data_IF_436370848488
#
_entry.id   IF_436370848488
#
_cell.length_a   1.000
_cell.length_b   1.000
_cell.length_c   1.000
_cell.angle_alpha   90.00
_cell.angle_beta   90.00
_cell.angle_gamma   90.00
#
_symmetry.space_group_name_H-M   'P 1'
#
loop_
_entity.id
_entity.type
_entity.pdbx_description
1 polymer ?
#
# COMPACT_ATOMS: atom_id res chain seq x y z
N UNK A 1 -19.26 1.59 27.49
CA UNK A 1 -20.08 1.86 25.92
C UNK A 1 -21.05 0.49 25.78
N UNK A 2 -20.64 -0.93 27.34
CA UNK A 2 -21.26 -2.33 26.78
C UNK A 2 -22.28 -1.72 28.12
N UNK A 3 -22.36 -1.26 28.61
CA UNK A 3 -23.69 -0.51 29.93
C UNK A 3 -24.73 0.00 28.61
N UNK A 4 -24.61 0.83 28.01
CA UNK A 4 -25.69 1.42 27.50
C UNK A 4 -26.33 0.44 26.41
N UNK A 5 -25.48 -0.48 25.79
CA UNK A 5 -26.40 -1.69 24.61
C UNK A 5 -27.22 -2.54 25.46
N UNK A 6 -26.95 -2.68 26.53
CA UNK A 6 -27.55 -3.56 27.33
C UNK A 6 -29.06 -2.63 27.54
N UNK A 7 -28.73 -1.57 28.13
CA UNK A 7 -29.96 -1.14 28.40
C UNK A 7 -30.77 -0.37 27.59
N UNK A 8 -30.46 -0.34 26.10
CA UNK A 8 -31.45 -0.18 24.63
C UNK A 8 -31.93 -1.29 24.73
N UNK A 9 -30.83 -2.59 24.97
CA UNK A 9 -31.36 -3.90 24.50
C UNK A 9 -32.80 -4.55 25.68
N UNK A 10 -33.02 -3.73 26.88
CA UNK A 10 -33.01 -4.05 27.86
C UNK A 10 -34.88 -3.31 27.51
N UNK A 11 -34.74 -2.30 27.40
CA UNK A 11 -35.87 -1.13 27.33
C UNK A 11 -36.42 -1.13 25.66
N UNK A 12 -36.36 -1.82 24.78
CA UNK A 12 -36.79 -3.02 23.73
C UNK A 12 -37.60 -3.97 24.15
N UNK A 13 -37.09 -4.78 24.82
CA UNK A 13 -38.28 -5.92 25.37
C UNK A 13 -39.31 -5.31 26.19
N UNK A 14 -38.99 -4.58 27.37
CA UNK A 14 -39.61 -3.87 27.88
C UNK A 14 -40.79 -2.82 27.05
N UNK A 15 -40.50 -2.37 25.74
CA UNK A 15 -41.76 -1.52 24.85
C UNK A 15 -42.70 -2.49 24.23
N UNK A 16 -41.44 -3.82 23.85
CA UNK A 16 -42.19 -4.85 22.60
C UNK A 16 -43.20 -5.40 23.71
N UNK A 17 -42.81 -5.70 24.98
CA UNK A 17 -43.48 -6.75 25.86
C UNK A 17 -45.02 -5.63 26.35
N UNK A 18 -44.56 -4.33 26.76
CA UNK A 18 -45.85 -3.77 26.75
C UNK A 18 -46.66 -3.23 25.55
N UNK A 19 -46.29 -3.40 24.39
CA UNK A 19 -47.34 -3.36 23.07
C UNK A 19 -47.88 -3.87 22.54
N UNK A 20 -47.46 -5.53 22.48
CA UNK A 20 -48.21 -6.60 22.80
C UNK A 20 -49.35 -7.02 23.91
N UNK A 21 -48.57 -6.64 24.66
CA UNK A 21 -50.17 -6.45 25.94
C UNK A 21 -51.30 -5.55 25.59
N UNK A 22 -50.60 -4.36 25.00
CA UNK A 22 -51.69 -3.17 24.74
C UNK A 22 -52.26 -4.13 23.27
N UNK A 23 -51.61 -4.63 22.47
CA UNK A 23 -52.84 -5.28 21.02
C UNK A 23 -53.43 -6.28 21.86
N UNK A 24 -52.77 -7.20 22.98
CA UNK A 24 -53.92 -8.13 23.09
C UNK A 24 -55.40 -7.37 23.73
N UNK A 25 -55.09 -6.80 24.86
CA UNK A 25 -56.14 -5.89 25.70
C UNK A 25 -57.05 -5.25 24.32
N UNK A 26 -56.62 -4.86 23.52
CA UNK A 26 -57.43 -4.22 22.48
C UNK A 26 -58.22 -5.29 21.48
N UNK A 27 -57.46 -6.25 20.86
CA UNK A 27 -58.00 -7.74 20.18
C UNK A 27 -59.70 -8.23 21.39
N UNK A 28 -58.99 -7.78 22.77
CA UNK A 28 -59.82 -8.79 23.56
C UNK A 28 -61.21 -7.48 23.62
N UNK A 29 -60.79 -6.26 23.58
CA UNK A 29 -62.03 -5.15 23.60
C UNK A 29 -62.97 -5.37 22.39
N UNK A 30 -61.90 -5.31 21.05
CA UNK A 30 -62.63 -5.89 19.21
C UNK A 30 -63.62 -6.81 19.60
N UNK A 31 -63.50 -7.72 20.06
CA UNK A 31 -64.70 -8.91 20.43
C UNK A 31 -65.69 -9.25 21.22
N UNK A 32 -65.96 -7.45 21.81
CA UNK A 32 -67.41 -7.56 22.49
C UNK A 32 -68.07 -6.46 21.41
N UNK A 33 -69.58 -7.09 20.77
CA UNK A 33 -70.24 -6.31 20.55
C UNK A 33 -70.40 -4.76 20.68
N UNK A 34 -70.67 -4.56 21.96
CA UNK A 34 -70.97 -3.51 23.02
C UNK A 34 -69.95 -2.15 23.10
N UNK A 35 -69.18 -2.53 22.56
CA UNK A 35 -68.02 -1.12 23.05
C UNK A 35 -68.23 0.23 22.03
N UNK A 36 -68.29 1.43 22.34
CA UNK A 36 -68.20 2.36 21.97
C UNK A 36 -67.12 3.00 21.42
N UNK A 37 -66.72 3.12 19.86
CA UNK A 37 -65.55 3.61 19.16
C UNK A 37 -64.38 4.95 19.76
N UNK A 38 -65.42 5.57 20.65
CA UNK A 38 -64.69 6.63 20.99
C UNK A 38 -63.48 6.39 22.20
N UNK A 39 -63.69 4.75 22.48
CA UNK A 39 -63.09 4.50 23.84
C UNK A 39 -61.35 4.05 23.15
N UNK A 40 -61.20 3.78 21.79
CA UNK A 40 -60.71 2.81 20.79
C UNK A 40 -59.41 4.84 20.44
N UNK A 41 -59.85 5.23 20.67
CA UNK A 41 -58.44 6.49 19.82
C UNK A 41 -57.99 6.31 21.32
N UNK A 42 -57.75 6.54 22.39
CA UNK A 42 -56.67 6.40 23.07
C UNK A 42 -55.49 5.25 23.14
N UNK A 43 -56.62 4.52 22.81
CA UNK A 43 -55.29 3.13 22.86
C UNK A 43 -54.59 3.16 21.08
N UNK A 44 -55.12 3.81 20.18
CA UNK A 44 -54.47 3.85 19.10
C UNK A 44 -53.24 5.00 19.19
N UNK A 45 -53.78 6.29 19.78
CA UNK A 45 -52.29 6.99 19.82
C UNK A 45 -51.38 6.51 20.95
N UNK A 46 -51.75 5.63 22.24
CA UNK A 46 -50.79 5.04 22.68
C UNK A 46 -49.76 3.93 22.15
N UNK A 47 -50.83 3.21 20.99
CA UNK A 47 -50.10 2.19 19.80
C UNK A 47 -48.53 2.71 19.10
N UNK A 48 -48.75 4.10 18.60
CA UNK A 48 -48.48 4.46 17.76
C UNK A 48 -47.16 5.12 18.24
N UNK A 49 -47.38 5.56 19.68
CA UNK A 49 -46.35 6.18 20.50
C UNK A 49 -45.07 5.36 20.73
N UNK A 50 -45.89 4.03 20.91
CA UNK A 50 -44.99 2.87 21.44
C UNK A 50 -44.28 2.46 20.06
N UNK A 51 -45.15 2.04 18.86
CA UNK A 51 -44.30 1.90 17.86
C UNK A 51 -43.73 2.78 17.71
N UNK A 52 -43.61 4.24 17.24
CA UNK A 52 -42.45 5.06 17.28
C UNK A 52 -40.64 4.57 17.70
N UNK A 53 -41.24 5.06 19.35
CA UNK A 53 -40.21 4.54 20.37
C UNK A 53 -39.77 2.92 19.62
N UNK A 54 -40.81 2.26 19.70
CA UNK A 54 -40.26 0.57 19.00
C UNK A 54 -38.97 0.72 18.12
N UNK A 55 -39.47 1.61 16.99
CA UNK A 55 -38.88 1.85 15.84
C UNK A 55 -37.44 2.57 16.06
N UNK A 56 -37.44 3.55 16.92
CA UNK A 56 -36.57 4.45 16.94
C UNK A 56 -35.40 3.56 17.60
N UNK A 57 -35.67 2.67 18.99
CA UNK A 57 -34.83 2.00 19.81
C UNK A 57 -34.03 0.58 18.61
N UNK A 58 -34.54 0.43 17.61
CA UNK A 58 -34.37 -0.78 16.59
C UNK A 58 -33.27 0.12 15.85
N UNK A 59 -33.65 1.34 15.03
CA UNK A 59 -32.38 2.04 14.38
C UNK A 59 -31.00 2.36 15.16
N UNK A 60 -31.00 2.50 16.57
CA UNK A 60 -30.32 2.89 17.58
C UNK A 60 -29.00 0.98 17.74
N UNK A 61 -30.32 0.46 17.82
CA UNK A 61 -29.31 -0.72 17.99
C UNK A 61 -28.44 -1.39 16.88
N UNK A 62 -29.30 -1.30 15.30
CA UNK A 62 -29.05 -1.72 14.41
C UNK A 62 -27.75 -0.68 14.17
N UNK A 63 -27.35 0.76 14.12
CA UNK A 63 -26.32 1.48 13.81
C UNK A 63 -25.00 1.11 15.00
N UNK A 64 -25.59 1.09 16.43
CA UNK A 64 -24.40 0.32 16.90
C UNK A 64 -24.13 -0.67 16.87
N UNK A 65 -24.84 -1.95 16.21
CA UNK A 65 -24.27 -3.06 15.71
C UNK A 65 -23.36 -3.34 14.26
N UNK A 66 -23.81 -2.05 13.59
CA UNK A 66 -22.62 -2.06 12.55
C UNK A 66 -22.12 -1.31 12.86
N UNK A 67 -21.68 -0.10 13.82
CA UNK A 67 -20.14 0.18 14.30
C UNK A 67 -19.49 -0.90 14.91
N UNK A 68 -20.03 -1.75 15.57
CA UNK A 68 -19.26 -2.98 16.48
C UNK A 68 -18.18 -3.75 15.70
N UNK A 69 -19.43 -4.08 14.13
CA UNK A 69 -18.97 -4.84 13.60
C UNK A 69 -18.03 -4.51 12.33
N UNK A 70 -17.94 -3.25 12.42
CA UNK A 70 -17.29 -2.51 11.50
C UNK A 70 -15.65 -2.11 12.32
N UNK A 71 -15.71 -2.03 13.60
CA UNK A 71 -14.79 -2.37 14.53
C UNK A 71 -13.66 -3.34 14.73
N UNK A 72 -14.64 -4.87 14.69
CA UNK A 72 -13.61 -5.73 14.74
C UNK A 72 -13.59 -5.84 12.96
N UNK A 73 -14.01 -5.84 12.03
CA UNK A 73 -13.65 -5.39 10.49
C UNK A 73 -12.24 -5.17 10.78
N UNK A 74 -12.32 -4.06 11.28
CA UNK A 74 -10.86 -2.97 11.46
C UNK A 74 -9.75 -3.68 12.14
N UNK A 75 -9.98 -4.61 13.33
CA UNK A 75 -8.92 -5.23 14.36
C UNK A 75 -8.51 -6.27 13.72
N UNK A 76 -9.43 -7.00 12.94
CA UNK A 76 -8.56 -8.54 12.28
C UNK A 76 -7.97 -8.14 11.46
N UNK A 77 -8.46 -7.07 10.38
CA UNK A 77 -7.44 -6.50 9.20
C UNK A 77 -6.22 -6.19 10.17
N UNK A 78 -5.67 -5.48 10.97
CA UNK A 78 -4.88 -4.73 11.54
C UNK A 78 -3.81 -5.92 11.94
N UNK A 79 -4.42 -6.70 12.65
CA UNK A 79 -3.67 -8.16 13.37
C UNK A 79 -2.99 -8.81 11.60
N UNK A 80 -3.72 -9.24 10.85
CA UNK A 80 -3.29 -9.71 9.54
C UNK A 80 -2.15 -8.53 8.92
N UNK A 81 -2.30 -7.34 8.73
CA UNK A 81 -0.99 -7.21 8.20
C UNK A 81 0.00 -6.63 9.61
N UNK A 82 -0.30 -6.63 10.75
CA UNK A 82 0.81 -7.15 11.53
C UNK A 82 1.73 -8.13 11.47
N UNK A 83 1.28 -9.17 11.06
CA UNK A 83 1.85 -10.65 11.06
C UNK A 83 2.76 -10.37 9.54
N UNK A 84 1.70 -9.92 8.87
CA UNK A 84 2.49 -9.86 7.26
C UNK A 84 3.87 -8.77 7.49
N UNK A 85 3.78 -7.90 8.65
CA UNK A 85 4.71 -6.89 8.52
C UNK A 85 5.61 -7.78 9.56
N UNK A 86 5.09 -8.76 10.74
CA UNK A 86 6.42 -9.28 11.34
C UNK A 86 7.26 -10.59 10.36
N UNK A 87 6.77 -10.92 9.46
CA UNK A 87 7.15 -11.84 8.30
C UNK A 87 8.38 -11.07 7.35
N UNK A 88 7.93 -10.04 7.30
CA UNK A 88 8.88 -8.78 6.21
C UNK A 88 9.76 -8.51 7.03
N UNK A 89 9.74 -8.07 8.33
CA UNK A 89 10.58 -7.00 9.02
C UNK A 89 12.07 -8.57 9.28
N UNK A 90 11.60 -9.95 9.17
CA UNK A 90 12.24 -10.90 9.56
C UNK A 90 13.56 -10.78 8.54
N UNK A 91 13.31 -10.24 7.22
CA UNK A 91 14.41 -10.10 6.15
C UNK A 91 14.86 -8.58 6.17
N UNK A 92 14.86 -8.12 7.31
CA UNK A 92 15.38 -6.30 7.08
C UNK A 92 16.38 -6.45 7.57
N UNK A 93 17.71 -5.65 7.19
CA UNK A 93 18.81 -5.14 7.59
C UNK A 93 19.27 -4.02 7.33
N UNK A 94 19.67 -3.56 8.18
CA UNK A 94 20.33 -2.08 8.79
C UNK A 94 21.35 -1.85 8.08
N UNK A 95 22.22 -1.83 7.06
CA UNK A 95 23.86 -1.63 7.09
C UNK A 95 24.20 -0.71 6.15
N UNK A 96 25.31 0.25 6.31
CA UNK A 96 25.87 1.01 5.68
C UNK A 96 24.96 2.60 5.45
N UNK A 97 24.08 2.63 6.52
CA UNK A 97 23.20 3.54 6.92
C UNK A 97 22.36 3.57 5.94
N UNK A 98 21.46 2.25 5.07
CA UNK A 98 20.18 1.83 4.23
C UNK A 98 19.73 0.42 4.86
N UNK A 99 18.94 0.52 4.44
CA UNK A 99 17.57 -0.43 5.06
C UNK A 99 17.78 -1.65 3.83
N UNK A 100 18.22 -2.82 4.07
CA UNK A 100 18.67 -3.94 2.81
C UNK A 100 16.88 -4.72 3.00
N UNK A 101 16.64 -5.04 1.90
CA UNK A 101 15.39 -5.62 1.99
C UNK A 101 15.39 -6.91 0.54
N UNK A 102 14.56 -8.06 1.13
CA UNK A 102 13.98 -9.33 -0.15
C UNK A 102 12.73 -8.54 -0.69
N UNK A 103 12.74 -9.51 -1.98
CA UNK A 103 11.16 -9.10 -2.59
C UNK A 103 10.51 -10.40 -2.16
N UNK A 104 9.27 -9.74 -1.76
CA UNK A 104 7.98 -10.62 -1.30
C UNK A 104 7.45 -11.69 -2.32
N UNK A 105 8.18 -12.90 -2.40
CA UNK A 105 8.18 -13.87 -3.33
C UNK A 105 6.60 -14.37 -2.64
N UNK A 106 5.86 -14.73 -4.17
CA UNK A 106 4.65 -15.94 -3.58
C UNK A 106 5.44 -17.45 -3.60
N UNK A 107 4.94 -18.27 -3.03
CA UNK A 107 5.25 -20.15 -2.55
C UNK A 107 5.73 -20.51 -4.21
N UNK A 108 7.18 -20.87 -3.81
CA UNK A 108 7.82 -21.62 -4.63
C UNK A 108 8.36 -20.77 -6.20
N UNK A 109 7.50 -19.31 -6.32
CA UNK A 109 7.58 -18.48 -7.37
C UNK A 109 9.00 -18.27 -7.89
N UNK A 110 9.66 -18.65 -6.87
CA UNK A 110 11.25 -17.95 -7.24
C UNK A 110 12.38 -18.82 -8.12
N UNK A 111 11.98 -20.45 -7.93
CA UNK A 111 12.61 -20.91 -8.71
C UNK A 111 11.92 -21.22 -9.62
N UNK A 112 10.47 -21.42 -9.95
CA UNK A 112 10.06 -21.27 -11.24
C UNK A 112 10.03 -19.72 -12.41
N UNK A 113 10.25 -18.62 -11.98
CA UNK A 113 10.59 -17.67 -12.51
C UNK A 113 11.77 -18.25 -13.72
N UNK A 114 11.52 -18.54 -15.18
CA UNK A 114 12.53 -18.17 -16.05
C UNK A 114 12.81 -17.01 -16.29
N UNK A 115 14.29 -16.93 -17.31
CA UNK A 115 14.68 -15.90 -17.42
C UNK A 115 14.35 -14.62 -18.84
N UNK A 116 13.67 -14.06 -18.62
CA UNK A 116 13.38 -13.09 -19.28
C UNK A 116 14.42 -12.53 -20.88
N UNK A 117 15.32 -13.32 -21.19
CA UNK A 117 16.39 -12.61 -21.68
C UNK A 117 16.50 -12.42 -23.22
N UNK A 118 15.84 -12.85 -23.66
CA UNK A 118 15.66 -12.61 -25.63
C UNK A 118 14.72 -11.38 -25.39
N UNK A 119 13.98 -11.02 -24.65
CA UNK A 119 13.18 -9.65 -24.72
C UNK A 119 13.39 -8.86 -24.20
N UNK A 120 14.04 -8.88 -23.12
CA UNK A 120 15.51 -7.87 -23.11
C UNK A 120 16.32 -7.73 -24.15
N UNK A 121 16.77 -8.33 -24.55
CA UNK A 121 17.98 -8.46 -25.72
C UNK A 121 16.98 -7.48 -26.80
N UNK A 122 16.22 -8.10 -27.04
CA UNK A 122 15.29 -7.64 -28.46
C UNK A 122 14.48 -6.23 -28.42
N UNK A 123 14.33 -6.13 -26.84
CA UNK A 123 13.78 -4.25 -26.55
C UNK A 123 14.86 -3.43 -26.63
N UNK A 124 16.80 -4.03 -26.05
CA UNK A 124 17.35 -3.16 -26.11
C UNK A 124 18.19 -2.52 -28.04
N UNK A 125 18.03 -4.25 -28.53
CA UNK A 125 18.31 -3.80 -29.98
C UNK A 125 17.43 -2.93 -30.63
N UNK A 126 16.19 -3.11 -30.22
CA UNK A 126 15.65 -1.35 -30.68
C UNK A 126 15.73 -0.09 -30.34
N UNK A 127 15.84 -0.39 -29.09
CA UNK A 127 16.46 0.56 -28.17
C UNK A 127 18.03 1.43 -28.81
N UNK A 128 19.03 0.53 -29.28
CA UNK A 128 20.08 0.82 -29.73
C UNK A 128 19.61 1.48 -31.16
N UNK A 129 18.77 0.97 -32.09
CA UNK A 129 18.50 1.53 -33.26
C UNK A 129 17.84 2.94 -33.32
N UNK A 130 17.54 3.47 -31.63
CA UNK A 130 16.97 4.50 -31.78
C UNK A 130 17.88 5.44 -31.83
N UNK A 131 19.08 5.15 -30.50
CA UNK A 131 20.57 5.99 -30.14
C UNK A 131 21.28 5.79 -31.67
N UNK A 132 21.21 5.11 -32.42
CA UNK A 132 22.25 5.84 -33.72
C UNK A 132 21.15 6.86 -34.48
N UNK A 133 19.83 6.87 -34.64
CA UNK A 133 19.13 8.10 -35.10
C UNK A 133 18.80 9.19 -34.35
N UNK A 134 19.07 9.27 -33.16
CA UNK A 134 18.90 10.61 -31.87
C UNK A 134 20.13 10.53 -31.22
N UNK A 135 21.24 11.00 -31.53
CA UNK A 135 21.99 10.91 -30.69
C UNK A 135 22.47 11.92 -29.16
N UNK A 136 21.00 12.53 -29.23
CA UNK A 136 20.85 13.66 -27.93
C UNK A 136 20.38 12.94 -26.82
N UNK A 137 19.16 11.61 -27.57
CA UNK A 137 19.14 10.85 -26.96
C UNK A 137 20.03 9.76 -25.89
N UNK A 138 20.69 9.52 -26.61
CA UNK A 138 21.94 8.21 -26.37
C UNK A 138 22.65 9.06 -25.40
N UNK A 139 23.16 10.11 -25.26
CA UNK A 139 23.93 11.22 -24.45
C UNK A 139 23.35 11.13 -23.36
N UNK A 140 21.85 11.69 -23.02
CA UNK A 140 21.11 12.08 -22.30
C UNK A 140 20.77 10.41 -21.62
N UNK A 141 20.68 9.41 -22.18
CA UNK A 141 20.59 7.89 -21.75
C UNK A 141 21.80 7.77 -20.50
N UNK A 142 22.74 7.90 -21.04
CA UNK A 142 24.44 7.15 -20.91
C UNK A 142 24.80 7.92 -19.71
N UNK A 143 24.17 9.24 -19.40
CA UNK A 143 23.94 10.26 -18.31
C UNK A 143 23.93 10.10 -17.25
N UNK A 144 22.00 9.62 -17.56
CA UNK A 144 21.73 8.60 -16.56
C UNK A 144 21.83 6.96 -16.03
N UNK A 145 22.24 6.55 -17.11
CA UNK A 145 22.94 4.62 -16.41
C UNK A 145 24.55 5.29 -15.87
N UNK A 146 25.02 6.05 -16.11
CA UNK A 146 26.49 6.73 -15.25
C UNK A 146 26.37 7.54 -13.72
N UNK A 147 25.06 8.26 -14.04
CA UNK A 147 25.00 8.13 -12.67
C UNK A 147 23.82 7.68 -11.75
N UNK A 148 23.54 6.52 -12.29
CA UNK A 148 23.27 5.09 -11.25
C UNK A 148 24.40 4.17 -11.46
N UNK A 149 25.60 4.29 -11.33
CA UNK A 149 26.63 3.30 -11.03
C UNK A 149 28.04 4.05 -10.22
N UNK A 150 27.80 5.55 -10.75
CA UNK A 150 28.53 6.55 -9.45
C UNK A 150 27.83 6.85 -8.40
N UNK A 151 26.39 6.92 -7.87
CA UNK A 151 25.41 5.76 -7.00
C UNK A 151 25.51 5.03 -6.43
N UNK A 152 25.87 3.59 -7.00
CA UNK A 152 25.84 2.66 -6.83
C UNK A 152 24.53 1.91 -6.66
N UNK A 153 23.90 2.89 -7.49
CA UNK A 153 22.30 2.27 -7.58
C UNK A 153 22.11 0.86 -8.53
N UNK A 154 23.00 1.11 -9.63
CA UNK A 154 23.63 0.02 -10.23
C UNK A 154 24.86 -0.45 -9.89
N UNK A 155 25.58 -2.01 -10.73
CA UNK A 155 26.57 -2.61 -10.54
C UNK A 155 26.83 -3.35 -11.50
N UNK A 156 28.03 -3.69 -12.76
CA UNK A 156 28.43 -4.82 -13.27
C UNK A 156 28.18 -5.94 -12.68
N UNK A 157 27.78 -6.59 -13.75
CA UNK A 157 27.63 -8.54 -13.16
C UNK A 157 28.75 -8.74 -13.75
N UNK A 158 29.80 -9.16 -12.45
CA UNK A 158 31.19 -10.24 -12.95
C UNK A 158 31.28 -11.16 -13.99
N UNK A 159 32.05 -11.04 -14.57
CA UNK A 159 31.96 -12.07 -15.70
C UNK A 159 32.01 -13.53 -15.50
N UNK A 160 32.44 -13.97 -14.10
CA UNK A 160 32.28 -15.17 -14.03
C UNK A 160 30.48 -15.34 -13.46
N UNK A 161 30.00 -14.76 -13.17
CA UNK A 161 28.71 -14.31 -12.68
C UNK A 161 27.30 -14.55 -13.68
N UNK A 162 28.39 -14.14 -15.05
CA UNK A 162 26.84 -13.67 -16.52
C UNK A 162 26.43 -15.35 -16.50
N UNK A 163 27.26 -16.52 -16.90
CA UNK A 163 27.00 -17.80 -17.06
C UNK A 163 26.00 -18.67 -16.31
N UNK A 164 25.63 -17.64 -14.97
CA UNK A 164 24.80 -18.13 -14.19
C UNK A 164 23.48 -18.86 -14.52
N UNK A 165 22.72 -19.81 -14.40
CA UNK A 165 21.38 -20.11 -15.14
C UNK A 165 20.25 -20.27 -14.65
N UNK A 166 20.40 -20.46 -13.14
CA UNK A 166 18.81 -20.57 -12.21
C UNK A 166 19.27 -18.88 -11.69
N UNK A 167 17.80 -18.69 -10.95
CA UNK A 167 17.36 -17.18 -10.32
C UNK A 167 18.08 -16.17 -11.12
N UNK A 168 17.84 -15.68 -11.99
CA UNK A 168 18.07 -14.66 -13.01
C UNK A 168 17.13 -13.79 -13.72
N UNK A 169 16.82 -12.65 -13.73
CA UNK A 169 15.49 -12.28 -14.58
C UNK A 169 16.32 -10.93 -15.25
N UNK A 170 15.80 -10.87 -16.45
CA UNK A 170 16.46 -9.61 -17.18
C UNK A 170 15.06 -8.74 -17.35
N UNK A 171 15.31 -7.57 -16.85
CA UNK A 171 14.61 -6.43 -16.82
C UNK A 171 14.58 -5.44 -18.68
N UNK A 172 13.58 -5.54 -19.25
CA UNK A 172 13.70 -4.98 -20.40
C UNK A 172 13.79 -3.18 -19.71
N UNK A 173 14.40 -2.40 -20.14
CA UNK A 173 14.22 -0.90 -19.63
C UNK A 173 13.89 0.30 -20.94
N UNK A 174 13.34 0.90 -20.97
CA UNK A 174 13.05 2.24 -22.06
C UNK A 174 12.93 3.84 -21.21
N UNK A 175 13.53 4.56 -22.08
CA UNK A 175 13.38 5.76 -21.75
C UNK A 175 11.84 6.56 -21.92
N UNK A 176 11.80 7.38 -20.63
CA UNK A 176 10.65 7.94 -20.69
C UNK A 176 11.00 9.66 -20.49
N UNK A 177 10.55 9.98 -21.23
CA UNK A 177 10.91 11.57 -21.43
C UNK A 177 9.60 12.69 -20.56
N UNK A 178 9.90 13.80 -19.72
CA UNK A 178 9.08 14.53 -19.38
C UNK A 178 9.40 15.94 -20.06
N UNK A 179 8.50 16.04 -20.92
CA UNK A 179 8.49 17.78 -21.15
C UNK A 179 8.63 18.95 -20.29
N UNK A 180 7.40 18.39 -19.46
CA UNK A 180 6.95 19.27 -18.44
C UNK A 180 7.55 19.85 -16.79
N UNK A 181 9.35 19.30 -16.94
CA UNK A 181 9.67 19.16 -15.34
C UNK A 181 11.07 19.91 -16.12
N UNK A 182 11.45 21.07 -15.26
CA UNK A 182 12.88 21.66 -15.25
C UNK A 182 14.35 20.73 -14.83
N UNK A 183 13.85 19.64 -14.33
CA UNK A 183 15.40 18.87 -13.18
C UNK A 183 15.32 17.38 -13.78
N UNK A 184 14.43 17.02 -14.57
CA UNK A 184 14.77 15.84 -15.25
C UNK A 184 14.42 15.29 -16.95
N UNK A 185 14.66 15.73 -17.99
CA UNK A 185 14.00 15.20 -19.08
C UNK A 185 13.99 14.26 -18.86
N UNK A 186 14.91 13.20 -19.10
CA UNK A 186 14.87 11.87 -19.00
C UNK A 186 14.99 10.50 -17.87
N UNK A 187 14.21 9.98 -17.95
CA UNK A 187 14.26 8.92 -17.20
C UNK A 187 14.05 7.39 -17.46
N UNK A 188 15.10 6.42 -17.01
CA UNK A 188 15.09 5.15 -17.43
C UNK A 188 13.71 3.98 -16.73
N UNK A 189 13.28 3.60 -17.52
CA UNK A 189 11.52 2.92 -16.69
C UNK A 189 12.21 1.67 -16.95
N UNK A 190 12.48 1.03 -15.56
CA UNK A 190 11.99 -0.88 -16.15
C UNK A 190 10.61 -1.53 -16.07
N UNK A 191 10.46 -2.64 -17.06
CA UNK A 191 9.67 -2.89 -17.18
C UNK A 191 9.73 -4.62 -16.51
N UNK A 192 9.40 -4.73 -15.20
CA UNK A 192 9.40 -6.05 -14.63
C UNK A 192 7.76 -6.67 -14.50
N UNK A 193 6.83 -6.43 -15.77
CA UNK A 193 5.72 -7.20 -16.21
C UNK A 193 6.07 -8.06 -17.73
N UNK A 194 7.31 -7.53 -18.07
CA UNK A 194 7.82 -8.06 -19.09
C UNK A 194 7.85 -10.00 -19.15
N UNK A 195 7.32 -10.44 -19.79
CA UNK A 195 7.37 -11.65 -20.19
C UNK A 195 7.31 -12.14 -21.32
N UNK A 196 7.39 -13.68 -21.90
CA UNK A 196 7.37 -14.32 -23.06
C UNK A 196 6.06 -14.97 -23.08
N UNK A 197 5.52 -15.34 -24.29
CA UNK A 197 4.01 -15.88 -24.25
C UNK A 197 4.33 -17.58 -23.14
N UNK A 198 2.74 -17.50 -22.42
CA UNK A 198 2.95 -18.33 -21.55
C UNK A 198 4.24 -18.67 -20.53
N UNK A 199 4.86 -17.70 -19.88
CA UNK A 199 6.14 -17.37 -19.05
C UNK A 199 5.26 -16.28 -18.42
N UNK A 200 6.08 -16.78 -17.01
CA UNK A 200 5.57 -15.88 -15.93
C UNK A 200 6.66 -14.23 -15.84
N UNK A 201 6.04 -13.26 -15.28
CA UNK A 201 6.70 -11.88 -15.55
C UNK A 201 7.10 -12.05 -13.76
N UNK A 202 8.48 -11.19 -13.50
CA UNK A 202 8.67 -11.04 -12.07
C UNK A 202 7.67 -10.38 -11.45
N UNK A 203 6.81 -9.55 -11.87
CA UNK A 203 5.83 -8.63 -11.07
C UNK A 203 4.95 -9.90 -10.67
N UNK A 204 4.71 -11.10 -11.94
CA UNK A 204 3.15 -12.28 -11.42
C UNK A 204 4.02 -12.90 -10.38
N UNK A 205 5.03 -12.86 -9.92
CA UNK A 205 6.01 -13.55 -8.81
C UNK A 205 5.96 -13.36 -7.92
N UNK A 206 5.51 -12.14 -7.63
CA UNK A 206 5.99 -10.64 -6.06
C UNK A 206 4.66 -11.04 -5.67
N UNK A 207 4.24 -10.92 -4.13
CA UNK A 207 3.25 -10.41 -4.00
C UNK A 207 3.47 -8.47 -3.84
N UNK A 208 2.02 -8.36 -4.22
CA UNK A 208 2.14 -6.95 -4.51
C UNK A 208 2.06 -6.19 -2.91
N UNK A 209 2.40 -6.97 -1.50
CA UNK A 209 2.54 -6.63 -0.19
C UNK A 209 0.83 -5.97 0.05
N UNK A 210 0.89 -5.20 1.65
CA UNK A 210 0.03 -4.61 2.41
C UNK A 210 -0.01 -3.31 1.49
N UNK A 211 -1.40 -2.85 1.23
CA UNK A 211 -1.52 -1.12 0.94
C UNK A 211 -1.82 -0.11 2.06
N UNK A 212 -0.55 0.48 2.34
CA UNK A 212 -0.20 1.21 3.10
C UNK A 212 -0.79 3.46 2.42
N UNK A 213 -1.37 3.00 1.56
CA UNK A 213 -1.54 4.37 0.80
C UNK A 213 -2.89 4.38 1.97
N UNK A 214 -3.29 5.53 2.96
CA UNK A 214 -4.29 6.11 3.54
C UNK A 214 -4.85 6.64 3.37
N UNK A 215 -6.63 6.32 3.38
CA UNK A 215 -7.04 6.81 3.51
C UNK A 215 -7.45 8.79 3.23
N UNK A 216 -7.05 9.51 1.90
CA UNK A 216 -7.00 10.70 1.30
C UNK A 216 -8.05 11.39 1.97
N UNK A 217 -8.86 11.34 1.88
CA UNK A 217 -10.07 12.15 2.55
C UNK A 217 -9.85 12.40 4.31
N UNK A 218 -9.68 10.67 4.77
CA UNK A 218 -9.16 10.38 6.54
C UNK A 218 -8.08 11.38 6.47
N UNK A 219 -6.83 11.30 5.96
CA UNK A 219 -5.72 11.85 5.69
C UNK A 219 -5.87 13.69 5.93
N UNK A 220 -7.02 14.12 4.50
CA UNK A 220 -6.90 15.52 4.66
C UNK A 220 -7.58 16.36 6.31
N UNK A 221 -8.64 15.67 6.47
CA UNK A 221 -9.22 15.79 7.59
C UNK A 221 -8.50 16.06 8.79
N UNK A 222 -7.48 14.75 9.78
CA UNK A 222 -6.63 14.98 10.28
C UNK A 222 -5.47 16.09 10.04
N UNK A 223 -4.85 16.55 8.61
CA UNK A 223 -4.07 17.22 8.65
C UNK A 223 -4.56 18.99 8.76
N UNK A 224 -6.06 18.76 9.48
CA UNK A 224 -6.84 20.07 9.28
C UNK A 224 -7.24 20.09 10.99
N UNK A 225 -7.47 18.86 11.76
CA UNK A 225 -7.40 18.76 13.25
C UNK A 225 -6.42 19.67 13.84
N UNK A 226 -5.01 19.63 13.15
CA UNK A 226 -3.68 20.84 13.90
C UNK A 226 -3.53 21.53 13.77
N UNK A 227 -3.16 22.64 14.43
CA UNK A 227 -2.90 24.10 13.97
C UNK A 227 -1.34 24.11 12.93
N UNK A 228 -0.91 23.29 12.77
CA UNK A 228 0.88 23.36 12.05
C UNK A 228 0.73 21.71 11.98
N UNK A 229 1.18 21.69 10.61
CA UNK A 229 1.55 20.70 10.10
C UNK A 229 3.20 20.78 8.92
N UNK A 230 3.86 19.60 9.13
CA UNK A 230 5.54 19.30 8.64
C UNK A 230 4.80 18.47 7.13
N UNK A 231 5.74 18.99 6.13
CA UNK A 231 5.17 18.53 4.87
C UNK A 231 6.93 18.06 4.45
N UNK A 232 7.49 16.92 4.19
CA UNK A 232 8.57 16.87 3.25
C UNK A 232 8.97 15.95 2.32
N UNK A 233 9.37 16.54 1.49
CA UNK A 233 9.48 15.18 0.11
C UNK A 233 10.91 14.59 0.53
N UNK A 234 10.65 13.20 0.19
CA UNK A 234 11.70 11.89 0.20
C UNK A 234 11.97 12.11 -1.10
N UNK A 235 13.15 12.44 -1.58
CA UNK A 235 13.67 11.96 -2.81
C UNK A 235 14.30 10.94 -2.66
N UNK A 236 14.20 10.75 -3.98
CA UNK A 236 14.32 9.15 -4.79
C UNK A 236 14.63 7.82 -3.38
N UNK A 237 13.44 8.30 -2.65
CA UNK A 237 12.79 7.22 -1.81
C UNK A 237 13.26 5.82 -1.79
N UNK A 238 12.76 5.41 -3.47
CA UNK A 238 12.94 3.66 -3.60
C UNK A 238 14.37 3.61 -3.51
N UNK A 239 15.12 4.23 -4.31
CA UNK A 239 16.77 4.07 -4.34
C UNK A 239 17.49 4.14 -3.15
N UNK A 240 16.86 4.55 -1.74
CA UNK A 240 17.61 4.80 -0.49
C UNK A 240 17.55 3.34 -0.13
N UNK A 241 16.68 2.34 -0.56
CA UNK A 241 16.69 0.90 0.44
C UNK A 241 17.36 0.26 -1.16
N UNK A 242 18.09 -0.56 -0.66
CA UNK A 242 19.00 -1.87 -0.95
C UNK A 242 18.64 -3.30 -1.27
N UNK A 243 18.67 -3.82 -2.30
CA UNK A 243 18.19 -5.56 -2.24
C UNK A 243 19.29 -6.37 -1.73
N UNK A 244 19.05 -7.70 -0.94
CA UNK A 244 19.99 -7.97 -0.59
C UNK A 244 20.75 -9.14 -1.78
N UNK A 245 22.04 -8.94 -1.81
CA UNK A 245 22.49 -9.48 -2.85
C UNK A 245 22.44 -10.71 -3.62
N UNK A 246 21.54 -11.68 -2.58
CA UNK A 246 21.21 -12.62 -3.18
C UNK A 246 19.85 -12.80 -4.31
N UNK A 247 19.45 -11.52 -4.54
CA UNK A 247 18.22 -11.50 -5.36
C UNK A 247 18.59 -10.22 -6.33
N UNK A 248 19.62 -9.68 -6.26
CA UNK A 248 19.66 -8.46 -7.22
C UNK A 248 20.05 -9.60 -8.46
N UNK A 249 20.50 -10.31 -8.65
CA UNK A 249 19.75 -11.16 -10.13
C UNK A 249 18.83 -11.06 -10.83
N UNK A 250 17.94 -10.68 -9.94
CA UNK A 250 16.30 -11.17 -10.48
C UNK A 250 16.09 -9.37 -11.48
N UNK A 251 17.19 -8.51 -11.20
CA UNK A 251 17.03 -7.11 -11.73
C UNK A 251 18.04 -6.67 -13.14
N UNK A 252 18.69 -7.84 -13.75
CA UNK A 252 19.62 -7.75 -14.25
C UNK A 252 19.23 -6.79 -15.81
N UNK A 253 19.95 -6.29 -16.61
CA UNK A 253 19.63 -5.49 -17.37
C UNK A 253 20.79 -5.48 -18.62
N UNK A 254 20.56 -5.54 -20.11
CA UNK A 254 21.42 -5.25 -20.57
C UNK A 254 21.78 -3.44 -20.82
N UNK A 255 23.03 -3.36 -21.16
CA UNK A 255 23.24 -1.95 -21.82
C UNK A 255 24.60 -2.08 -22.76
N UNK A 256 24.55 -0.90 -23.18
CA UNK A 256 25.25 -0.76 -24.52
C UNK A 256 26.31 0.59 -24.98
N UNK A 257 27.49 1.06 -24.09
CA UNK A 257 27.89 1.99 -24.00
C UNK A 257 28.34 2.72 -25.48
N UNK A 258 28.82 1.51 -26.57
CA UNK A 258 29.12 2.70 -27.92
C UNK A 258 27.89 1.76 -28.56
N UNK A 259 26.82 1.61 -29.08
CA UNK A 259 25.68 1.60 -29.90
C UNK A 259 25.93 1.65 -31.45
N UNK A 260 26.91 2.82 -32.12
CA UNK A 260 27.28 3.29 -33.01
C UNK A 260 28.73 2.18 -33.94
N UNK A 261 29.01 1.27 -32.93
CA UNK A 261 30.44 0.12 -33.68
C UNK A 261 29.29 -1.13 -33.63
N UNK A 262 28.71 -1.31 -35.03
CA UNK A 262 28.61 -2.52 -35.88
C UNK A 262 29.55 -3.58 -35.72
N UNK A 263 29.35 -4.21 -34.36
CA UNK A 263 30.27 -5.36 -34.26
C UNK A 263 29.17 -6.36 -33.77
N UNK A 264 28.80 -7.04 -35.39
CA UNK A 264 27.76 -8.25 -34.67
C UNK A 264 27.82 -9.58 -33.66
N UNK A 265 29.41 -9.10 -33.31
CA UNK A 265 29.60 -10.50 -31.81
C UNK A 265 29.82 -9.53 -30.79
N UNK A 266 29.75 -8.36 -30.71
CA UNK A 266 29.87 -7.29 -29.26
C UNK A 266 28.89 -8.01 -28.45
N UNK A 267 29.74 -8.46 -27.42
CA UNK A 267 28.89 -8.98 -26.46
C UNK A 267 28.47 -7.71 -24.90
N UNK A 268 26.83 -7.80 -25.02
CA UNK A 268 26.14 -6.76 -24.25
C UNK A 268 26.62 -6.53 -22.90
N UNK A 269 26.72 -6.00 -22.29
CA UNK A 269 27.41 -5.49 -20.82
C UNK A 269 26.02 -5.88 -19.93
N UNK A 270 25.95 -6.66 -18.81
CA UNK A 270 25.22 -7.03 -18.04
C UNK A 270 25.47 -6.33 -16.54
N UNK A 271 24.29 -5.74 -16.38
CA UNK A 271 23.79 -4.49 -15.06
C UNK A 271 22.94 -5.14 -13.97
N UNK A 272 23.34 -5.23 -12.63
CA UNK A 272 21.65 -5.43 -12.31
C UNK A 272 21.22 -3.88 -10.88
N UNK A 273 20.28 -3.95 -10.82
CA UNK A 273 20.23 -3.00 -9.54
C UNK A 273 20.33 -3.54 -8.27
N UNK A 274 21.12 -2.78 -7.64
CA UNK A 274 21.38 -3.14 -5.98
C UNK A 274 20.35 -1.88 -5.13
N UNK A 275 19.30 -1.61 -5.73
CA UNK A 275 18.18 -0.87 -5.32
C UNK A 275 16.68 -0.89 -5.90
N UNK A 276 15.91 -0.75 -4.33
CA UNK A 276 14.64 -0.90 -5.29
C UNK A 276 13.97 -0.58 -5.98
N UNK A 277 13.79 -0.72 -7.36
CA UNK A 277 13.58 0.11 -8.53
C UNK A 277 12.10 0.26 -8.68
N UNK A 278 11.98 1.41 -9.54
CA UNK A 278 10.54 1.45 -9.59
C UNK A 278 10.36 0.68 -11.26
N UNK A 279 8.66 0.14 -10.94
CA UNK A 279 8.17 -0.60 -11.77
C UNK A 279 8.04 -2.13 -11.68
N UNK A 280 8.49 -2.62 -10.45
CA UNK A 280 8.31 -3.48 -9.55
C UNK A 280 7.12 -3.43 -8.95
N UNK A 281 6.20 -4.40 -8.97
CA UNK A 281 5.00 -4.41 -8.08
C UNK A 281 4.84 -4.21 -6.62
N UNK A 282 5.70 -4.63 -6.20
CA UNK A 282 6.14 -4.73 -4.79
C UNK A 282 6.73 -3.83 -3.81
N UNK A 283 7.39 -2.89 -5.01
CA UNK A 283 8.08 -1.85 -4.12
C UNK A 283 7.52 -0.59 -3.64
N UNK A 284 6.02 -0.08 -3.71
CA UNK A 284 5.65 0.83 -2.57
C UNK A 284 5.62 -0.26 -1.56
N UNK A 285 5.18 -1.15 -1.68
CA UNK A 285 4.65 -2.03 -0.09
C UNK A 285 6.38 -1.81 1.01
N UNK A 286 7.33 -2.45 0.04
CA UNK A 286 8.56 -2.28 0.35
C UNK A 286 8.99 -0.85 0.98
N UNK A 287 8.64 0.14 0.01
CA UNK A 287 8.93 1.62 0.70
C UNK A 287 8.00 2.03 1.97
N UNK A 288 7.03 1.75 1.57
CA UNK A 288 6.41 2.28 3.21
C UNK A 288 6.14 1.20 4.12
N UNK A 289 6.82 -0.17 3.72
CA UNK A 289 6.78 -0.73 5.31
C UNK A 289 8.43 -0.27 6.12
N UNK A 290 9.39 -0.07 5.26
CA UNK A 290 10.96 0.45 5.12
C UNK A 290 10.38 1.85 6.81
N UNK A 291 9.79 2.65 5.65
CA UNK A 291 9.18 3.78 6.38
C UNK A 291 8.86 3.70 8.02
N UNK A 292 7.81 2.91 7.73
CA UNK A 292 7.11 2.31 9.25
C UNK A 292 7.57 1.79 10.18
N UNK A 293 8.54 0.75 9.89
CA UNK A 293 9.46 0.68 10.45
C UNK A 293 10.62 1.33 11.30
N UNK A 294 11.43 2.40 10.48
CA UNK A 294 12.16 3.59 10.44
C UNK A 294 11.48 4.39 11.74
N UNK A 295 10.20 4.26 11.50
CA UNK A 295 9.62 5.20 12.58
C UNK A 295 9.35 5.11 13.66
N UNK A 296 9.22 3.74 13.87
CA UNK A 296 9.07 2.72 15.33
C UNK A 296 10.13 2.87 15.77
N UNK A 297 11.16 2.70 15.17
CA UNK A 297 12.43 2.40 15.69
C UNK A 297 13.38 3.94 16.23
N UNK A 298 12.51 4.92 15.74
CA UNK A 298 13.38 6.26 15.90
C UNK A 298 13.53 6.80 17.44
N UNK A 299 14.36 6.81 18.44
CA UNK A 299 13.78 7.72 19.89
C UNK A 299 12.97 8.97 19.72
N UNK A 300 13.31 9.94 18.85
CA UNK A 300 12.62 11.21 18.49
C UNK A 300 10.85 10.74 18.50
N UNK A 301 10.69 9.96 18.02
CA UNK A 301 9.18 9.27 18.22
C UNK A 301 8.39 9.11 19.39
N UNK A 302 9.82 8.42 20.42
CA UNK A 302 9.04 8.21 21.53
C UNK A 302 9.20 9.53 23.15
N UNK A 303 9.88 10.86 22.47
CA UNK A 303 9.36 11.69 23.08
C UNK A 303 8.08 12.59 22.27
N UNK A 304 8.08 12.41 21.04
CA UNK A 304 6.91 12.80 20.63
C UNK A 304 5.58 12.18 20.99
N UNK A 305 5.16 10.41 20.93
CA UNK A 305 4.53 9.81 21.45
C UNK A 305 3.73 9.63 22.33
N UNK A 306 4.79 10.36 23.28
CA UNK A 306 4.12 10.75 24.83
C UNK A 306 3.21 11.99 24.70
N UNK A 307 3.27 12.61 23.89
CA UNK A 307 2.54 13.98 23.48
C UNK A 307 1.31 13.46 22.58
N UNK A 308 1.29 12.23 22.08
CA UNK A 308 0.64 12.21 20.22
C UNK A 308 0.47 10.54 20.16
N UNK A 309 -1.19 10.85 20.57
CA UNK A 309 -1.84 9.36 19.84
C UNK A 309 -2.23 9.58 18.60
N UNK A 310 -1.80 8.68 17.54
CA UNK A 310 -2.38 8.21 16.41
C UNK A 310 -1.10 9.28 15.20
N UNK A 311 -0.07 8.44 14.35
CA UNK A 311 0.60 8.29 13.30
C UNK A 311 0.93 7.44 12.56
N UNK A 312 -0.26 7.41 10.84
CA UNK A 312 0.09 6.70 9.82
C UNK A 312 0.69 7.44 8.59
N UNK A 313 1.83 6.84 8.30
CA UNK A 313 3.04 7.06 7.36
C UNK A 313 2.87 7.32 5.81
N UNK A 314 2.36 7.89 5.24
CA UNK A 314 2.62 8.04 3.71
C UNK A 314 3.80 7.67 3.41
N UNK A 315 3.74 7.36 1.73
CA UNK A 315 5.11 6.91 0.39
C UNK A 315 4.82 8.57 -0.51
N UNK A 316 6.20 8.69 -0.18
CA UNK A 316 6.39 10.09 -1.13
C UNK A 316 6.47 10.93 -0.28
N UNK A 317 5.79 11.59 0.41
CA UNK A 317 5.48 12.84 1.33
C UNK A 317 5.29 12.45 2.86
N UNK A 318 6.53 12.84 3.55
CA UNK A 318 6.62 12.37 4.79
C UNK A 318 6.07 13.27 5.74
N UNK A 319 4.60 13.49 6.54
CA UNK A 319 3.97 14.32 7.20
C UNK A 319 4.05 13.71 8.91
N UNK A 320 4.64 14.35 9.78
CA UNK A 320 4.54 14.56 10.78
C UNK A 320 3.40 15.10 11.69
N UNK A 321 2.59 14.79 12.72
CA UNK A 321 2.30 15.83 13.36
C UNK A 321 2.70 16.45 14.91
N UNK A 322 2.75 17.44 15.08
CA UNK A 322 2.64 17.61 16.79
C UNK A 322 1.80 18.12 17.33
N UNK A 323 1.32 17.75 18.62
CA UNK A 323 0.42 18.02 19.49
C UNK A 323 1.03 18.79 20.34
N UNK A 324 0.98 20.76 20.38
CA UNK A 324 1.57 21.31 21.44
C UNK A 324 0.13 21.72 22.38
N UNK A 325 0.49 20.87 23.20
CA UNK A 325 -0.27 21.48 24.88
C UNK A 325 0.46 22.61 25.14
N UNK A 326 -0.61 23.75 24.81
CA UNK A 326 -0.76 25.12 25.52
C UNK A 326 -0.66 24.80 26.94
N UNK A 327 0.22 24.95 28.07
CA UNK A 327 0.18 24.90 29.42
C UNK A 327 -0.32 26.48 29.89
N UNK A 328 -1.13 26.56 31.07
CA UNK A 328 -1.97 28.10 31.25
C UNK A 328 -0.65 29.05 31.89
#
# INVERSE_FOLDING_TARGET
MSEDFSKFKKKRTAVRSSLTKLINKIEGKINNENEPVDQFEAFIEQLNDKESNLSLLNTLIEDRLEFRNRSREVSDEENIDNDIMSEFEAGFSYQNKRYEVKFPWKPNMKTLLEYNEDIARKRLLKLRSRFKNDSSLFEDYKLVVNNYLSEKIIERVPFEEENLKHNIFYLPHRAVIRTDKTTSKLRIVFDASSHAKAQLSLNDCLHTGLNFIPNLFFLLIKFRVNPIAFVADIKMAFLMIEIDESERDFTRFFWDENPGIDLENKRLDIFRMTRVLFGVKSSPFLLAATIKHHLKNMWIFFLILLTISTSHCMLMTFCVEMSVSKQP
#
